data_IF_515527837990
#
_entry.id   IF_515527837990
#
_cell.length_a   1.000
_cell.length_b   1.000
_cell.length_c   1.000
_cell.angle_alpha   90.00
_cell.angle_beta   90.00
_cell.angle_gamma   90.00
#
_symmetry.space_group_name_H-M   'P 1'
#
loop_
_entity.id
_entity.type
_entity.pdbx_description
1 polymer ?
#
# COMPACT_ATOMS: atom_id res chain seq x y z
N UNK A 1 31.97 35.19 -32.56
CA UNK A 1 32.79 34.23 -32.07
C UNK A 1 31.80 33.11 -32.15
N UNK A 2 31.46 32.17 -32.63
CA UNK A 2 32.22 31.83 -34.38
C UNK A 2 33.24 30.71 -34.28
N UNK A 3 32.61 29.20 -33.58
CA UNK A 3 33.35 27.78 -34.05
C UNK A 3 32.19 26.70 -33.73
N UNK A 4 31.82 26.40 -34.85
CA UNK A 4 31.52 25.50 -35.80
C UNK A 4 32.71 24.64 -35.75
N UNK A 5 32.17 22.96 -34.97
CA UNK A 5 32.79 22.07 -35.84
C UNK A 5 31.46 20.96 -35.96
N UNK A 6 31.32 20.62 -37.44
CA UNK A 6 30.05 19.36 -37.66
C UNK A 6 31.19 17.91 -37.75
N UNK A 7 30.41 16.38 -37.27
CA UNK A 7 30.68 15.83 -37.61
C UNK A 7 29.81 14.29 -37.11
N UNK A 8 29.48 13.60 -37.19
CA UNK A 8 28.74 12.92 -38.59
C UNK A 8 28.60 11.47 -37.94
N UNK A 9 27.60 11.29 -38.54
CA UNK A 9 26.34 9.67 -38.80
C UNK A 9 27.38 8.92 -38.65
N UNK A 10 26.52 8.10 -37.84
CA UNK A 10 26.55 6.22 -38.19
C UNK A 10 25.94 5.52 -36.57
N UNK A 11 25.28 4.47 -37.02
CA UNK A 11 24.91 3.27 -35.99
C UNK A 11 23.94 3.30 -34.86
N UNK A 12 22.53 2.78 -35.43
CA UNK A 12 21.46 2.37 -34.84
C UNK A 12 21.95 0.95 -34.74
N UNK A 13 21.83 0.06 -33.49
CA UNK A 13 21.29 -0.80 -33.58
C UNK A 13 19.96 -0.87 -33.01
N UNK A 14 19.14 -1.67 -34.41
CA UNK A 14 17.70 -1.69 -34.05
C UNK A 14 17.55 -2.78 -32.53
N UNK A 15 17.10 -2.49 -31.85
CA UNK A 15 16.73 -2.63 -30.31
C UNK A 15 15.01 -3.23 -30.11
N UNK A 16 14.73 -3.70 -31.33
CA UNK A 16 13.37 -4.36 -30.59
C UNK A 16 13.16 -4.79 -29.39
N UNK A 17 12.09 -4.35 -28.47
CA UNK A 17 11.35 -5.08 -27.88
C UNK A 17 9.97 -4.34 -27.94
N UNK A 18 9.21 -5.10 -28.29
CA UNK A 18 7.55 -4.76 -28.42
C UNK A 18 7.63 -4.83 -26.98
N UNK A 19 7.33 -4.16 -26.52
CA UNK A 19 6.58 -3.99 -25.10
C UNK A 19 5.51 -3.75 -25.10
N UNK A 20 4.20 -4.90 -24.99
CA UNK A 20 2.85 -4.81 -25.46
C UNK A 20 2.79 -3.51 -23.98
N UNK A 21 1.36 -3.01 -24.56
CA UNK A 21 0.71 -2.36 -23.46
C UNK A 21 0.20 -3.29 -22.91
N UNK A 22 0.75 -3.86 -21.76
CA UNK A 22 0.65 -4.45 -20.38
C UNK A 22 -0.40 -3.56 -19.68
N UNK A 23 -1.75 -3.47 -20.63
CA UNK A 23 -2.90 -2.99 -19.68
C UNK A 23 -2.98 -4.31 -18.78
N UNK A 24 -2.72 -3.50 -17.66
CA UNK A 24 -3.16 -3.56 -16.55
C UNK A 24 -4.46 -3.88 -16.30
N UNK A 25 -4.96 -5.04 -16.39
CA UNK A 25 -6.56 -5.00 -15.83
C UNK A 25 -6.18 -4.34 -15.04
N UNK A 26 -7.58 -3.15 -14.95
CA UNK A 26 -8.00 -2.68 -14.02
C UNK A 26 -9.52 -3.57 -13.73
N UNK A 27 -8.30 -4.50 -12.39
CA UNK A 27 -8.93 -5.52 -12.21
C UNK A 27 -10.27 -4.71 -11.36
N UNK A 28 -11.75 -5.06 -11.78
CA UNK A 28 -12.44 -4.73 -11.61
C UNK A 28 -13.04 -4.28 -9.92
N UNK A 29 -12.58 -3.73 -8.94
CA UNK A 29 -11.50 -3.94 -7.60
C UNK A 29 -13.03 -3.59 -6.84
N UNK A 30 -14.40 -3.72 -7.49
CA UNK A 30 -15.61 -3.41 -6.60
C UNK A 30 -15.86 -4.88 -6.00
N UNK A 31 -15.77 -5.91 -6.44
CA UNK A 31 -16.33 -7.13 -6.14
C UNK A 31 -15.25 -8.48 -5.67
N UNK A 32 -14.08 -8.27 -5.68
CA UNK A 32 -13.00 -9.14 -5.10
C UNK A 32 -12.73 -8.43 -3.77
N UNK A 33 -12.57 -9.49 -2.75
CA UNK A 33 -11.80 -9.24 -1.60
C UNK A 33 -10.54 -9.43 -1.54
N UNK A 34 -10.13 -8.18 -1.20
CA UNK A 34 -8.61 -7.51 -0.97
C UNK A 34 -8.02 -8.80 0.02
N UNK A 35 -6.91 -8.73 -1.21
CA UNK A 35 -5.53 -10.04 -0.59
C UNK A 35 -5.01 -9.11 0.45
N UNK A 36 -4.95 -9.56 1.42
CA UNK A 36 -4.13 -9.17 3.35
C UNK A 36 -3.02 -8.23 2.93
N UNK A 37 -2.13 -8.78 2.17
CA UNK A 37 -0.78 -8.10 1.83
C UNK A 37 -1.40 -6.54 1.26
N UNK A 38 -2.30 -6.90 0.39
CA UNK A 38 -2.93 -5.40 -0.38
C UNK A 38 -3.22 -4.84 0.34
N UNK A 39 -3.94 -4.79 1.79
CA UNK A 39 -4.48 -4.46 2.63
C UNK A 39 -3.86 -3.52 3.57
N UNK A 40 -2.30 -4.59 4.12
CA UNK A 40 -1.56 -4.06 4.71
C UNK A 40 -0.29 -3.02 4.73
N UNK A 41 -0.20 -3.14 2.84
CA UNK A 41 0.33 -2.47 2.08
C UNK A 41 -0.22 -0.75 2.41
N UNK A 42 -1.88 -0.66 2.44
CA UNK A 42 -2.33 0.42 2.26
C UNK A 42 -2.76 1.20 3.39
N UNK A 43 -3.02 -0.13 4.42
CA UNK A 43 -2.92 0.64 6.16
C UNK A 43 -1.36 1.65 6.61
N UNK A 44 -0.57 0.50 6.13
CA UNK A 44 0.91 0.99 6.34
C UNK A 44 1.31 2.47 5.48
N UNK A 45 -0.07 3.08 4.30
CA UNK A 45 0.74 3.81 3.69
C UNK A 45 -0.09 5.11 4.64
N UNK A 46 -0.77 4.61 5.37
CA UNK A 46 -1.29 6.08 6.30
C UNK A 46 -0.88 6.70 6.79
N UNK A 47 -1.03 7.76 6.75
CA UNK A 47 -0.63 9.35 8.29
C UNK A 47 -1.11 8.18 9.38
N UNK A 48 -0.10 8.90 10.81
CA UNK A 48 -0.22 8.11 11.84
C UNK A 48 -1.43 8.47 12.29
N UNK A 49 -2.32 9.89 12.29
CA UNK A 49 -3.85 9.57 12.61
C UNK A 49 -4.57 8.99 11.88
N UNK A 50 -4.28 8.68 10.55
CA UNK A 50 -5.36 8.17 9.86
C UNK A 50 -5.47 6.64 10.27
N UNK A 51 -4.06 5.76 10.32
CA UNK A 51 -3.67 4.27 10.64
C UNK A 51 -4.49 5.00 12.10
N UNK A 52 -4.28 5.28 12.92
CA UNK A 52 -4.73 5.46 14.43
C UNK A 52 -6.52 4.88 14.32
N UNK A 53 -6.96 5.74 13.43
CA UNK A 53 -8.18 6.15 13.26
C UNK A 53 -8.93 4.56 12.95
N UNK A 54 -8.27 3.79 11.60
CA UNK A 54 -8.52 2.82 11.28
C UNK A 54 -8.41 1.24 12.51
N UNK A 55 -7.12 1.43 12.73
CA UNK A 55 -6.52 0.40 14.10
C UNK A 55 -7.45 0.68 15.18
N UNK A 56 -8.17 1.72 15.45
CA UNK A 56 -8.88 1.93 16.72
C UNK A 56 -10.77 1.63 16.12
N UNK A 57 -10.81 1.95 15.13
CA UNK A 57 -12.54 1.08 14.59
C UNK A 57 -12.34 -0.46 14.24
N UNK A 58 -11.07 -1.08 14.51
CA UNK A 58 -11.50 -2.57 13.89
C UNK A 58 -10.88 -3.41 15.26
N UNK A 59 -11.68 -3.72 16.03
CA UNK A 59 -11.34 -4.23 17.05
C UNK A 59 -10.28 -5.31 17.42
N UNK A 60 -10.22 -6.39 16.57
CA UNK A 60 -9.13 -7.15 16.63
C UNK A 60 -7.78 -6.71 16.18
N UNK A 61 -7.40 -5.39 15.28
CA UNK A 61 -6.31 -4.64 15.59
C UNK A 61 -6.05 -3.80 16.68
N UNK A 62 -7.50 -3.45 17.42
CA UNK A 62 -7.14 -2.86 18.57
C UNK A 62 -6.24 -3.43 19.67
N UNK A 63 -7.01 -4.80 19.32
CA UNK A 63 -6.44 -5.51 20.13
C UNK A 63 -5.16 -5.77 20.02
N UNK A 64 -4.37 -6.61 19.45
CA UNK A 64 -3.21 -6.40 18.85
C UNK A 64 -2.46 -4.92 19.51
N UNK A 65 -3.15 -4.05 19.44
CA UNK A 65 -1.94 -2.98 20.04
C UNK A 65 -2.33 -3.10 21.30
N UNK A 66 -3.79 -2.99 22.25
CA UNK A 66 -3.49 -3.46 23.84
C UNK A 66 -2.73 -4.71 23.88
N UNK A 67 -2.41 -5.28 22.94
CA UNK A 67 -1.41 -6.60 24.06
C UNK A 67 -0.10 -6.28 24.01
N UNK A 68 0.00 -5.23 23.60
CA UNK A 68 1.38 -4.78 24.04
C UNK A 68 1.46 -3.70 25.52
N UNK A 69 0.58 -3.72 26.21
CA UNK A 69 0.23 -2.70 27.15
C UNK A 69 0.19 -1.14 27.40
N UNK A 70 0.37 -0.60 28.54
CA UNK A 70 0.19 1.01 28.49
C UNK A 70 0.95 1.53 27.62
N UNK A 71 2.22 1.05 27.14
CA UNK A 71 3.32 1.82 25.81
C UNK A 71 2.64 1.52 24.37
N UNK A 72 1.45 0.43 24.41
CA UNK A 72 1.40 -0.38 22.89
C UNK A 72 1.14 0.71 21.63
N UNK A 73 0.56 2.05 21.99
CA UNK A 73 0.25 3.14 20.96
C UNK A 73 1.77 3.55 20.31
N UNK A 74 2.48 3.78 21.98
CA UNK A 74 3.63 5.11 21.64
C UNK A 74 4.89 3.72 20.22
N UNK A 75 4.84 2.30 20.97
CA UNK A 75 5.43 1.26 20.14
C UNK A 75 4.96 1.10 18.64
N UNK A 76 4.00 1.14 18.45
CA UNK A 76 2.84 0.74 17.38
C UNK A 76 3.13 1.65 16.67
N UNK A 77 3.49 3.35 16.64
CA UNK A 77 3.59 4.62 16.17
C UNK A 77 5.04 4.56 15.76
N UNK A 78 6.16 4.06 16.70
CA UNK A 78 7.41 4.00 15.56
C UNK A 78 7.95 3.31 14.83
N UNK A 79 6.54 2.12 14.28
CA UNK A 79 7.06 0.96 13.86
C UNK A 79 5.85 0.55 12.73
N UNK A 80 5.04 1.06 12.70
CA UNK A 80 3.51 1.33 12.00
C UNK A 80 3.56 1.02 10.73
N UNK A 81 4.62 1.51 9.68
CA UNK A 81 4.43 1.64 8.71
C UNK A 81 5.63 0.42 8.14
N UNK A 82 6.22 -0.52 9.00
CA UNK A 82 7.24 -1.76 9.23
C UNK A 82 6.38 -3.03 9.64
N UNK A 83 5.70 -2.50 10.36
CA UNK A 83 5.16 -4.10 11.34
C UNK A 83 4.51 -4.95 10.27
N UNK A 84 4.45 -6.03 10.50
CA UNK A 84 3.92 -7.22 9.70
C UNK A 84 2.29 -7.40 10.20
N UNK A 85 1.53 -6.43 9.60
CA UNK A 85 -0.03 -6.57 10.09
C UNK A 85 -0.32 -7.34 9.02
N UNK A 86 0.30 -7.98 8.31
CA UNK A 86 -0.28 -9.33 7.43
C UNK A 86 -0.90 -10.58 8.55
N UNK A 87 0.11 -11.17 9.07
CA UNK A 87 -0.62 -11.70 9.77
C UNK A 87 -1.46 -11.95 10.75
N UNK A 88 -1.84 -10.79 10.96
CA UNK A 88 -3.69 -10.44 11.43
C UNK A 88 -4.48 -9.88 10.84
N UNK A 89 -4.15 -9.82 9.49
CA UNK A 89 -5.09 -9.61 8.89
C UNK A 89 -5.60 -11.33 8.15
N UNK A 90 -4.36 -12.04 8.12
CA UNK A 90 -4.64 -12.78 7.58
C UNK A 90 -6.06 -13.99 8.29
N UNK A 91 -5.87 -13.69 9.30
CA UNK A 91 -7.06 -14.08 10.22
C UNK A 91 -8.66 -13.32 10.27
N UNK A 92 -8.80 -12.41 9.59
CA UNK A 92 -9.89 -11.70 9.06
C UNK A 92 -10.77 -13.02 8.12
N UNK A 93 -12.22 -12.47 8.32
CA UNK A 93 -12.76 -12.92 7.41
C UNK A 93 -13.30 -12.21 6.06
N UNK A 94 -14.18 -12.82 4.99
CA UNK A 94 -13.83 -12.06 4.30
C UNK A 94 -14.81 -10.48 4.10
N UNK A 95 -15.41 -10.40 5.19
CA UNK A 95 -16.56 -9.41 5.19
C UNK A 95 -15.41 -8.02 6.14
N UNK A 96 -14.56 -8.81 7.27
CA UNK A 96 -13.64 -7.82 7.65
C UNK A 96 -12.79 -7.66 7.23
N UNK A 97 -12.25 -8.12 6.20
CA UNK A 97 -11.36 -7.70 5.00
C UNK A 97 -11.87 -6.37 4.36
N UNK A 98 -13.09 -6.95 3.92
CA UNK A 98 -13.76 -5.40 3.48
C UNK A 98 -14.40 -4.45 4.07
N UNK A 99 -14.53 -4.55 5.24
CA UNK A 99 -14.36 -3.39 6.23
C UNK A 99 -13.15 -2.43 6.65
N UNK A 100 -12.59 -3.39 6.18
CA UNK A 100 -10.99 -2.97 6.45
C UNK A 100 -10.16 -1.90 5.55
N UNK A 101 -10.60 -2.33 4.73
CA UNK A 101 -10.80 -1.81 3.01
C UNK A 101 -11.59 -0.25 2.92
N UNK A 102 -12.70 -0.14 3.61
CA UNK A 102 -13.77 0.72 3.22
C UNK A 102 -13.17 1.31 4.39
N UNK A 103 -12.59 1.13 5.60
CA UNK A 103 -12.11 2.21 6.55
C UNK A 103 -10.72 2.79 6.18
N UNK A 104 -9.82 1.90 5.46
CA UNK A 104 -8.77 2.57 5.50
C UNK A 104 -8.78 3.64 4.07
N UNK A 105 -10.17 3.42 3.21
CA UNK A 105 -10.18 4.38 2.14
C UNK A 105 -11.11 5.86 2.83
N UNK A 106 -12.09 5.34 3.78
CA UNK A 106 -12.56 6.43 4.16
C UNK A 106 -11.27 7.41 5.47
N UNK A 107 -10.38 6.74 6.04
CA UNK A 107 -9.08 7.25 6.38
C UNK A 107 -8.88 8.37 5.27
N UNK A 108 -8.39 8.15 4.13
CA UNK A 108 -7.55 8.50 3.19
C UNK A 108 -8.15 9.59 2.64
N UNK A 109 -9.74 10.19 2.96
CA UNK A 109 -10.31 11.09 2.45
C UNK A 109 -10.60 12.54 3.68
N UNK A 110 -10.17 12.01 4.94
CA UNK A 110 -9.56 13.21 6.04
C UNK A 110 -8.71 13.52 6.22
#
# INVERSE_FOLDING_TARGET
MKFLLALLVAGLPLFGIAAAPASKPAVSARTAIPASETLEKELQGLTWPQFKFVVNAVPKLKAKVDGYGKAGWHYVRSRYQTYGWKKSIDKFSPQEKKQLADLIRQAKQQ
#
